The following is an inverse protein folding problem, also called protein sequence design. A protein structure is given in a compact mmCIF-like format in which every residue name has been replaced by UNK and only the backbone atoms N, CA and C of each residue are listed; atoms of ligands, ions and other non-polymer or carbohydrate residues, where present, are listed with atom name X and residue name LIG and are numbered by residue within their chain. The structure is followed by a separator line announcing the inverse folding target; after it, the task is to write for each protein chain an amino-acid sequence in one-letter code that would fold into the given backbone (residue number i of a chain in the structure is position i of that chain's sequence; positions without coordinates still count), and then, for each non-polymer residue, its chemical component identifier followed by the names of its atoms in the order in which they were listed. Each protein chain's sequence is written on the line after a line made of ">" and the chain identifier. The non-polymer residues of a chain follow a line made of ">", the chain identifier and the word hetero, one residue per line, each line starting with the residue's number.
data_IF_655061882467
#
_entry.id   IF_655061882467
#
_cell.length_a   1.000
_cell.length_b   1.000
_cell.length_c   1.000
_cell.angle_alpha   90.00
_cell.angle_beta   90.00
_cell.angle_gamma   90.00
#
_symmetry.space_group_name_H-M   'P 1'
#
loop_
_entity.id
_entity.type
_entity.pdbx_description
1 polymer ?
#
# COMPACT_ATOMS: atom_id res chain seq x y z
N UNK A 1 14.13 7.51 3.58
CA UNK A 1 13.61 5.84 3.07
C UNK A 1 13.29 6.28 1.56
N UNK A 2 13.58 5.56 0.90
CA UNK A 2 13.47 5.35 -0.67
C UNK A 2 12.30 4.54 -0.77
N UNK A 3 11.67 5.05 -2.20
CA UNK A 3 10.76 4.17 -2.84
C UNK A 3 10.96 2.48 -2.83
N UNK A 4 10.24 1.66 -2.35
CA UNK A 4 10.53 0.10 -2.93
C UNK A 4 9.54 -0.26 -4.28
N UNK A 5 10.25 -0.33 -4.89
CA UNK A 5 9.65 -0.66 -6.04
C UNK A 5 9.44 -2.12 -6.99
N UNK A 6 10.54 -2.85 -5.93
CA UNK A 6 10.58 -4.62 -6.28
C UNK A 6 9.07 -4.89 -5.65
N UNK A 7 8.53 -6.16 -6.27
CA UNK A 7 7.96 -7.22 -6.13
C UNK A 7 8.11 -8.20 -4.78
N UNK A 8 9.35 -7.88 -4.87
CA UNK A 8 9.61 -9.19 -2.89
C UNK A 8 8.64 -8.64 -1.81
N UNK A 9 8.24 -9.36 -1.35
CA UNK A 9 7.03 -9.29 0.31
C UNK A 9 5.89 -9.03 -0.59
N UNK A 10 5.26 -8.72 -1.70
CA UNK A 10 3.93 -8.39 -2.32
C UNK A 10 3.23 -9.49 -2.34
N UNK A 11 1.66 -9.30 -1.57
CA UNK A 11 0.77 -10.42 -2.21
C UNK A 11 0.93 -11.10 -3.44
N UNK A 12 1.20 -12.62 -3.78
CA UNK A 12 1.65 -12.84 -5.00
C UNK A 12 0.05 -13.17 -5.91
N UNK A 13 -0.82 -12.63 -5.64
CA UNK A 13 -2.18 -11.95 -6.33
C UNK A 13 -1.86 -10.64 -7.50
N UNK A 14 -1.57 -9.57 -6.34
CA UNK A 14 -1.36 -8.64 -7.22
C UNK A 14 0.61 -8.71 -8.41
N UNK A 15 1.52 -9.52 -7.83
CA UNK A 15 2.33 -9.85 -8.39
C UNK A 15 1.69 -10.21 -10.01
N UNK A 16 1.14 -11.58 -9.80
CA UNK A 16 -0.02 -12.32 -10.98
C UNK A 16 -0.67 -11.35 -11.72
N UNK A 17 -1.29 -10.21 -11.05
CA UNK A 17 -2.00 -8.93 -11.33
C UNK A 17 -0.82 -8.10 -12.58
N UNK A 18 -0.11 -7.79 -11.98
CA UNK A 18 1.17 -7.01 -12.23
C UNK A 18 1.77 -7.30 -13.53
N UNK A 19 1.91 -8.96 -13.70
CA UNK A 19 2.80 -9.38 -15.06
C UNK A 19 1.35 -9.54 -15.90
N UNK A 20 0.13 -9.97 -15.85
CA UNK A 20 -0.94 -9.76 -16.89
C UNK A 20 -0.91 -8.25 -17.50
N UNK A 21 -0.72 -7.28 -16.44
CA UNK A 21 -0.76 -5.86 -17.01
C UNK A 21 0.32 -5.62 -17.28
N UNK A 22 1.20 -5.59 -17.41
CA UNK A 22 2.70 -5.99 -17.78
C UNK A 22 2.78 -6.04 -19.28
N UNK A 23 2.20 -7.33 -19.55
CA UNK A 23 1.84 -8.04 -20.62
C UNK A 23 0.88 -7.27 -21.85
N UNK A 24 0.16 -6.82 -20.97
CA UNK A 24 -0.93 -6.00 -22.10
C UNK A 24 -0.69 -4.52 -22.21
N UNK A 25 0.17 -3.72 -21.35
CA UNK A 25 0.48 -2.51 -21.47
C UNK A 25 1.91 -2.46 -20.77
N UNK A 26 2.96 -2.75 -21.77
CA UNK A 26 4.14 -2.91 -21.55
C UNK A 26 5.15 -1.39 -21.44
N UNK A 27 4.69 -0.33 -21.31
CA UNK A 27 4.46 0.88 -20.58
C UNK A 27 4.78 0.73 -19.04
N UNK A 28 3.95 0.15 -18.35
CA UNK A 28 3.70 0.16 -17.13
C UNK A 28 4.97 -0.34 -16.44
N UNK A 29 4.97 0.52 -15.47
CA UNK A 29 6.21 -0.17 -14.08
C UNK A 29 5.59 0.37 -12.66
N UNK A 30 6.07 -0.63 -11.89
CA UNK A 30 5.87 -0.39 -10.40
C UNK A 30 7.18 0.67 -10.30
N UNK A 31 5.59 1.69 -9.21
CA UNK A 31 6.36 2.87 -8.88
C UNK A 31 6.60 2.52 -7.41
N UNK A 32 5.54 2.21 -6.86
CA UNK A 32 6.05 1.76 -5.27
C UNK A 32 5.28 0.53 -4.50
N UNK A 33 5.66 -0.32 -3.49
CA UNK A 33 5.16 -1.67 -3.36
C UNK A 33 4.69 -1.51 -2.07
N UNK A 34 6.24 -2.28 -1.13
CA UNK A 34 6.06 -1.66 0.20
C UNK A 34 6.00 -0.98 0.91
N UNK A 35 5.82 -0.15 1.51
CA UNK A 35 5.92 1.27 1.85
C UNK A 35 5.81 1.08 3.87
N UNK A 36 7.29 1.28 3.62
CA UNK A 36 7.11 0.90 5.68
C UNK A 36 6.54 1.98 6.58
N UNK A 37 6.58 1.74 7.63
CA UNK A 37 5.84 2.62 8.86
C UNK A 37 6.03 3.99 9.26
N UNK A 38 7.31 4.29 9.05
CA UNK A 38 7.94 5.02 8.92
C UNK A 38 7.60 6.29 8.04
N UNK A 39 7.60 5.49 6.41
CA UNK A 39 7.77 6.13 5.19
C UNK A 39 5.84 6.32 5.63
N UNK A 40 5.17 5.83 6.11
CA UNK A 40 3.88 5.88 5.85
C UNK A 40 3.52 7.42 7.01
N UNK A 41 3.98 7.02 8.14
CA UNK A 41 4.15 8.29 9.37
C UNK A 41 4.36 9.63 8.43
N UNK A 42 5.60 9.74 7.51
CA UNK A 42 5.60 10.74 7.18
C UNK A 42 5.24 11.38 5.98
N UNK A 43 4.29 10.71 5.10
CA UNK A 43 3.30 11.46 4.22
C UNK A 43 2.27 11.39 4.55
N UNK A 44 1.44 10.83 5.84
CA UNK A 44 0.54 11.58 6.57
C UNK A 44 0.83 12.62 7.32
N UNK A 45 2.06 12.96 7.82
CA UNK A 45 1.97 14.16 8.66
C UNK A 45 2.24 15.40 7.76
N UNK A 46 2.78 15.16 6.61
CA UNK A 46 2.86 15.83 5.06
C UNK A 46 1.79 16.28 4.68
N UNK A 47 0.73 15.26 4.20
CA UNK A 47 -0.88 15.89 4.23
C UNK A 47 -1.35 16.63 5.18
N UNK A 48 -1.21 16.09 6.63
CA UNK A 48 -1.77 17.16 7.77
C UNK A 48 -1.34 18.67 7.80
N UNK A 49 -0.11 18.34 7.59
CA UNK A 49 1.04 20.26 7.54
C UNK A 49 0.38 20.53 6.37
N UNK A 50 -0.46 20.05 5.01
CA UNK A 50 -0.95 20.34 4.08
C UNK A 50 0.51 20.93 3.03
N UNK A 51 1.68 20.48 3.41
CA UNK A 51 2.95 20.08 2.22
C UNK A 51 3.04 19.01 1.62
N UNK A 52 2.46 18.01 1.44
CA UNK A 52 2.10 16.59 0.80
C UNK A 52 0.89 16.21 0.19
N UNK A 53 1.17 15.45 -0.33
CA UNK A 53 -0.24 14.84 -1.34
C UNK A 53 -1.54 14.17 -0.31
N UNK A 54 -2.66 14.26 -0.22
CA UNK A 54 -3.81 13.82 0.00
C UNK A 54 -4.78 13.22 -0.78
N UNK A 55 -5.24 11.90 0.09
CA UNK A 55 -5.28 11.97 1.05
C UNK A 55 -4.35 10.81 1.47
N UNK A 56 -3.59 10.61 2.82
CA UNK A 56 -2.81 10.19 3.30
C UNK A 56 -3.42 8.72 4.17
N UNK A 57 -3.35 7.57 4.24
CA UNK A 57 -3.95 7.06 5.21
C UNK A 57 -2.80 7.49 6.86
N UNK A 58 -3.45 6.48 7.38
CA UNK A 58 -2.80 6.84 9.11
C UNK A 58 -1.49 6.04 8.84
N UNK A 59 -0.75 6.02 9.56
CA UNK A 59 0.52 4.73 10.00
C UNK A 59 -0.08 3.53 10.58
N UNK A 60 0.15 2.47 9.75
CA UNK A 60 -0.45 1.13 10.11
C UNK A 60 -1.99 0.86 9.12
N UNK A 61 -2.13 1.99 8.46
CA UNK A 61 -3.23 2.03 8.27
C UNK A 61 -3.62 1.98 6.64
N UNK A 62 -2.60 2.04 5.73
CA UNK A 62 -2.14 1.37 4.39
C UNK A 62 -2.17 0.56 4.04
N UNK A 63 -2.62 -0.17 3.02
CA UNK A 63 -2.43 -1.38 2.42
C UNK A 63 -0.63 -1.65 2.16
N UNK A 64 0.21 -0.50 1.70
CA UNK A 64 0.89 -0.85 1.54
C UNK A 64 1.95 -1.57 2.27
N UNK A 65 1.69 -0.92 3.60
CA UNK A 65 2.64 -1.17 4.90
C UNK A 65 2.88 -2.92 4.39
N UNK A 66 1.52 -3.34 4.21
CA UNK A 66 1.50 -4.76 4.36
C UNK A 66 1.58 -5.90 3.29
N UNK A 67 2.59 -4.70 2.12
CA UNK A 67 2.55 -5.77 1.07
C UNK A 67 1.16 -5.97 0.06
N UNK A 68 -0.16 -5.53 0.29
CA UNK A 68 -1.49 -5.82 -0.16
C UNK A 68 -1.71 -4.51 -1.38
N UNK A 69 -0.73 -3.66 -1.87
CA UNK A 69 -1.48 -2.54 -2.65
C UNK A 69 0.35 -2.12 -3.53
N UNK A 70 0.02 -2.00 -4.95
CA UNK A 70 1.25 -1.49 -6.03
C UNK A 70 0.60 -0.29 -6.09
N UNK A 71 1.45 1.07 -6.36
CA UNK A 71 1.55 2.28 -7.13
C UNK A 71 1.41 1.68 -8.26
N UNK A 72 0.75 1.68 -9.36
CA UNK A 72 1.82 1.60 -11.03
C UNK A 72 1.45 2.80 -11.70
N UNK A 73 2.52 3.11 -12.39
CA UNK A 73 2.79 3.77 -13.56
C UNK A 73 2.80 3.96 -14.81
N UNK A 74 3.25 4.80 -15.56
CA UNK A 74 3.13 4.38 -17.45
C UNK A 74 2.02 4.39 -18.25
N UNK A 75 0.64 4.43 -17.72
CA UNK A 75 -0.37 4.02 -18.30
C UNK A 75 -1.09 5.86 -18.40
N UNK A 76 -2.42 5.43 -18.99
CA UNK A 76 -2.87 6.78 -18.93
C UNK A 76 -4.75 6.21 -18.26
N UNK A 77 -5.30 6.57 -17.15
CA UNK A 77 -6.28 6.22 -16.38
C UNK A 77 -7.63 6.33 -17.71
N UNK A 78 -7.46 7.27 -18.25
CA UNK A 78 -8.63 7.12 -19.35
C UNK A 78 -8.65 6.75 -20.93
N UNK A 79 -7.30 6.65 -21.11
CA UNK A 79 -7.02 5.87 -22.78
C UNK A 79 -7.09 4.75 -22.36
N UNK A 80 -6.16 3.84 -21.77
CA UNK A 80 -5.77 2.23 -21.04
C UNK A 80 -6.99 1.99 -20.53
N UNK A 81 -7.90 2.87 -19.49
CA UNK A 81 -9.21 2.17 -18.84
C UNK A 81 -9.84 0.73 -19.22
N UNK A 82 -10.31 0.72 -20.73
CA UNK A 82 -10.69 -0.76 -20.94
C UNK A 82 -9.67 -2.25 -21.05
N UNK A 83 -8.48 -1.55 -20.99
CA UNK A 83 -7.70 -2.33 -21.43
C UNK A 83 -7.42 -3.10 -19.89
N UNK A 84 -7.16 -1.91 -18.76
CA UNK A 84 -6.77 -1.77 -16.84
C UNK A 84 -8.35 -2.78 -16.84
N UNK A 85 -9.18 -2.53 -16.98
CA UNK A 85 -10.75 -3.25 -16.93
C UNK A 85 -10.49 -4.70 -16.91
N UNK A 86 -10.15 -5.05 -18.59
CA UNK A 86 -10.21 -6.37 -19.13
C UNK A 86 -9.06 -7.12 -18.72
N UNK A 87 -8.13 -6.50 -18.12
CA UNK A 87 -7.35 -7.55 -16.74
C UNK A 87 -7.63 -7.72 -15.49
N UNK A 88 -8.28 -6.58 -15.16
CA UNK A 88 -8.56 -6.87 -13.84
C UNK A 88 -9.97 -7.89 -13.47
N UNK A 89 -10.83 -8.17 -14.83
CA UNK A 89 -11.90 -9.44 -14.84
C UNK A 89 -11.19 -10.31 -14.61
N UNK A 90 -9.90 -10.96 -14.56
CA UNK A 90 -9.28 -12.09 -14.40
C UNK A 90 -8.90 -11.88 -12.69
N UNK A 91 -8.60 -10.88 -12.35
CA UNK A 91 -7.42 -10.80 -11.24
C UNK A 91 -9.04 -9.90 -10.43
N UNK A 92 -10.13 -10.96 -9.79
CA UNK A 92 -12.02 -10.10 -8.76
C UNK A 92 -11.12 -9.71 -7.04
N UNK A 93 -10.14 -9.77 -7.22
CA UNK A 93 -9.76 -9.90 -5.79
C UNK A 93 -8.95 -9.00 -5.67
N UNK A 94 -8.89 -7.97 -6.95
CA UNK A 94 -7.98 -6.44 -6.80
C UNK A 94 -9.07 -5.33 -6.63
N UNK A 95 -8.93 -4.18 -6.24
CA UNK A 95 -9.38 -3.32 -6.27
C UNK A 95 -8.81 -2.45 -7.21
N UNK A 96 -9.40 -1.55 -7.64
CA UNK A 96 -8.36 -0.39 -8.42
C UNK A 96 -8.62 1.13 -8.31
N UNK A 97 -8.02 1.87 -7.48
CA UNK A 97 -7.99 3.18 -6.58
C UNK A 97 -8.77 4.67 -7.30
N UNK A 98 -9.18 4.25 -9.18
CA UNK A 98 -9.39 5.09 -10.02
C UNK A 98 -11.27 4.98 -9.67
N UNK A 99 -11.59 4.05 -8.89
CA UNK A 99 -13.09 4.47 -8.60
C UNK A 99 -13.59 4.53 -7.21
N UNK A 100 -12.55 5.11 -6.61
CA UNK A 100 -12.67 5.43 -5.20
C UNK A 100 -13.15 6.88 -5.25
N UNK A 101 -14.05 7.15 -3.61
CA UNK A 101 -14.46 8.60 -3.99
C UNK A 101 -13.39 9.63 -4.15
N UNK A 102 -12.14 9.19 -3.83
CA UNK A 102 -11.59 9.92 -3.86
C UNK A 102 -10.09 9.72 -4.85
N UNK A 103 -10.39 9.66 -6.31
CA UNK A 103 -9.52 9.21 -7.44
C UNK A 103 -8.21 8.83 -7.09
N UNK A 104 -7.50 7.33 -7.02
CA UNK A 104 -6.24 7.30 -6.86
C UNK A 104 -5.38 6.24 -7.75
N UNK A 105 -5.45 6.66 -9.22
CA UNK A 105 -5.62 6.03 -10.22
C UNK A 105 -4.08 5.20 -10.37
N UNK A 106 -2.79 5.68 -10.33
CA UNK A 106 -2.01 4.67 -9.73
C UNK A 106 -2.17 3.10 -8.66
N UNK A 107 -3.49 3.62 -7.85
CA UNK A 107 -3.20 2.55 -6.82
C UNK A 107 -4.11 1.48 -7.33
N UNK A 108 -3.18 0.05 -6.51
CA UNK A 108 -4.20 -0.92 -6.85
C UNK A 108 -4.16 -1.77 -5.56
N UNK A 109 -4.93 -2.61 -5.16
CA UNK A 109 -4.79 -3.17 -3.67
C UNK A 109 -5.77 -4.54 -4.14
N UNK A 110 -4.78 -5.40 -2.70
CA UNK A 110 -6.48 -6.74 -2.43
C UNK A 110 -7.77 -6.03 -1.71
N UNK A 111 -8.53 -6.28 -2.13
CA UNK A 111 -9.90 -5.95 -1.87
C UNK A 111 -10.28 -6.67 -0.26
N UNK A 112 -10.75 -5.85 0.49
CA UNK A 112 -10.69 -6.32 2.09
C UNK A 112 -9.33 -6.52 2.64
N UNK A 113 -7.81 -6.23 1.98
CA UNK A 113 -6.77 -6.22 2.45
C UNK A 113 -6.85 -7.23 3.86
N UNK A 114 -7.32 -6.23 4.58
CA UNK A 114 -7.03 -5.66 6.20
C UNK A 114 -7.93 -7.46 6.72
N UNK A 115 -8.86 -7.96 5.97
CA UNK A 115 -9.16 -9.38 6.47
C UNK A 115 -7.89 -10.18 6.44
N UNK A 116 -7.14 -11.50 7.29
CA UNK A 116 -6.70 -11.88 7.77
C UNK A 116 -5.35 -11.80 7.95
N UNK A 117 -4.90 -10.37 8.17
CA UNK A 117 -4.20 -9.86 8.84
C UNK A 117 -3.22 -10.85 9.57
N UNK A 118 -2.25 -11.31 9.95
CA UNK A 118 -1.62 -12.09 11.42
C UNK A 118 -1.45 -10.88 12.45
N UNK A 119 -1.27 -11.79 13.61
CA UNK A 119 -0.75 -10.76 14.61
C UNK A 119 0.66 -10.42 14.41
N UNK A 120 1.40 -10.86 13.99
CA UNK A 120 2.92 -10.51 13.48
C UNK A 120 2.92 -9.50 12.70
N UNK A 121 1.44 -9.35 11.75
CA UNK A 121 2.08 -8.26 10.68
C UNK A 121 1.22 -6.94 11.48
N UNK A 122 0.19 -7.49 12.09
CA UNK A 122 0.02 -5.93 13.05
C UNK A 122 1.16 -5.41 13.66
N UNK A 123 2.36 -6.77 14.44
CA UNK A 123 2.67 -5.70 15.07
C UNK A 123 3.97 -5.25 14.58
N UNK A 124 4.48 -5.74 13.91
CA UNK A 124 5.54 -4.93 13.20
C UNK A 124 5.34 -4.29 11.74
N UNK A 125 4.43 -4.17 10.42
CA UNK A 125 3.78 -3.46 9.62
C UNK A 125 3.02 -2.65 9.73
N UNK A 126 2.21 -2.84 10.90
CA UNK A 126 1.45 -2.13 12.01
C UNK A 126 1.93 -1.06 12.80
N UNK A 127 2.98 -1.17 13.34
CA UNK A 127 3.45 -0.31 14.30
C UNK A 127 2.78 -0.51 15.75
N UNK A 128 2.52 -1.53 15.87
CA UNK A 128 2.25 -2.22 17.79
C UNK A 128 3.36 -2.70 18.48
N UNK A 129 4.43 -2.90 17.94
CA UNK A 129 5.91 -2.46 18.36
C UNK A 129 6.47 -0.91 19.03
N UNK A 130 5.26 0.02 18.62
CA UNK A 130 5.58 1.42 19.24
C UNK A 130 5.00 1.55 20.68
N UNK A 131 4.22 0.65 21.16
CA UNK A 131 3.58 0.52 22.16
C UNK A 131 4.11 -0.16 22.70
N UNK A 132 4.78 -1.48 22.49
CA UNK A 132 5.21 -2.31 23.29
C UNK A 132 6.72 -1.62 23.87
N UNK A 133 7.43 -0.94 22.72
CA UNK A 133 8.71 0.15 23.67
C UNK A 133 7.88 0.97 24.59
N UNK A 134 6.79 1.66 24.57
CA UNK A 134 6.60 2.44 25.42
C UNK A 134 5.97 1.57 26.83
N UNK A 135 5.38 0.83 26.07
CA UNK A 135 5.14 -0.30 27.65
C UNK A 135 6.36 -0.64 28.50
N UNK A 136 7.02 -1.10 27.71
CA UNK A 136 8.47 -1.40 28.32
C UNK A 136 8.97 -0.71 29.26
N UNK A 137 9.41 0.99 28.89
CA UNK A 137 9.42 2.10 29.42
C UNK A 137 8.87 2.35 30.66
N UNK A 138 7.65 1.97 30.58
CA UNK A 138 7.09 2.58 31.67
C UNK A 138 7.19 1.77 32.52
N UNK A 139 6.95 0.27 32.87
CA UNK A 139 7.47 -0.75 33.69
C UNK A 139 8.72 -0.43 34.14
N UNK A 140 9.87 -0.05 33.14
CA UNK A 140 11.01 -0.23 33.47
C UNK A 140 11.24 0.95 34.51
N UNK A 141 10.30 1.93 34.25
CA UNK A 141 10.24 3.21 34.89
C UNK A 141 9.72 3.40 36.65
N UNK A 142 8.40 2.47 36.59
CA UNK A 142 8.01 2.39 37.42
C UNK A 142 8.46 1.19 38.52
N UNK A 143 9.33 0.44 38.34
CA UNK A 143 9.96 -0.39 38.91
C UNK A 143 11.51 -0.38 39.68
N UNK A 144 11.37 1.05 38.99
CA UNK A 144 12.82 2.03 39.81
C UNK A 144 12.15 2.58 41.13
#
# INVERSE_FOLDING_TARGET
>A
MAVINSLENVDSRLVSFFQDLKRSLPSVYVFESRRSWARQAKLYAACKAGTGSCPAAPPGSSAHQYGRALDVNGFSAVKDRKQIESVLVNHSGIEWGVDWKQSDPPHFQIRNWRRGLSLSEKIIDGGYWIWIVIAAIIIYVLNR
#
